data_IF_384206910630
#
_entry.id   IF_384206910630
#
_cell.length_a   1.000
_cell.length_b   1.000
_cell.length_c   1.000
_cell.angle_alpha   90.00
_cell.angle_beta   90.00
_cell.angle_gamma   90.00
#
_symmetry.space_group_name_H-M   'P 1'
#
loop_
_entity.id
_entity.type
_entity.pdbx_description
1 polymer ?
#
# COMPACT_ATOMS: atom_id res chain seq x y z
N UNK A 1 -1.60 18.79 18.78
CA UNK A 1 -1.86 17.04 18.14
C UNK A 1 -2.37 16.98 16.94
N UNK A 2 -2.15 17.38 15.95
CA UNK A 2 -2.94 17.07 14.35
C UNK A 2 -2.36 15.11 14.52
N UNK A 3 -3.60 14.59 14.98
CA UNK A 3 -3.65 13.01 14.28
C UNK A 3 -3.68 13.30 12.68
N UNK A 4 -2.46 13.24 11.95
CA UNK A 4 -2.54 13.12 10.43
C UNK A 4 -2.94 11.74 10.41
N UNK A 5 -3.84 10.98 10.39
CA UNK A 5 -4.09 9.84 10.35
C UNK A 5 -4.19 10.08 8.57
N UNK A 6 -3.06 9.68 8.05
CA UNK A 6 -2.47 9.64 6.86
C UNK A 6 -2.59 7.45 6.56
N UNK A 7 -4.47 7.80 5.98
CA UNK A 7 -4.16 5.98 6.24
C UNK A 7 -3.47 5.06 5.04
N UNK A 8 -2.91 6.05 4.18
CA UNK A 8 -2.32 5.78 3.36
C UNK A 8 -0.40 5.86 3.09
N UNK A 9 0.22 5.12 2.87
CA UNK A 9 1.94 5.45 2.41
C UNK A 9 2.08 5.37 1.21
N UNK A 10 3.36 6.17 0.39
CA UNK A 10 3.83 5.95 -0.86
C UNK A 10 4.32 4.90 -1.34
N UNK A 11 4.27 4.85 -2.21
CA UNK A 11 4.86 3.50 -2.83
C UNK A 11 6.15 3.11 -2.42
N UNK A 12 7.31 3.72 -2.65
CA UNK A 12 8.35 3.74 -1.32
C UNK A 12 8.38 2.67 -0.07
N UNK A 13 7.34 3.47 0.66
CA UNK A 13 7.13 2.98 1.80
C UNK A 13 6.43 1.56 2.01
N UNK A 14 5.62 1.44 1.49
CA UNK A 14 4.79 0.21 0.95
C UNK A 14 5.77 -0.88 0.54
N UNK A 15 6.97 -0.81 -0.32
CA UNK A 15 7.20 -1.41 -1.01
C UNK A 15 8.31 -2.12 0.00
N UNK A 16 8.75 -1.08 1.23
CA UNK A 16 9.92 -1.80 2.02
C UNK A 16 9.04 -2.42 2.74
N UNK A 17 8.07 -2.03 3.95
CA UNK A 17 6.82 -3.10 4.30
C UNK A 17 6.85 -4.60 3.82
N UNK A 18 6.07 -4.44 2.50
CA UNK A 18 6.03 -5.80 1.73
C UNK A 18 7.16 -6.47 1.39
N UNK A 19 8.37 -6.01 1.72
CA UNK A 19 9.85 -6.66 1.18
C UNK A 19 9.84 -6.67 -0.52
N UNK A 20 9.75 -6.03 -1.08
CA UNK A 20 9.13 -5.62 -2.81
C UNK A 20 9.93 -4.81 -3.22
N UNK A 21 10.37 -4.91 -4.54
CA UNK A 21 10.66 -3.26 -5.26
C UNK A 21 9.59 -2.84 -5.56
N UNK A 22 9.63 -1.64 -5.66
CA UNK A 22 8.76 -0.17 -5.63
C UNK A 22 7.86 -0.53 -7.15
N UNK A 23 8.58 -0.83 -8.44
CA UNK A 23 8.16 -1.12 -9.79
C UNK A 23 7.36 -2.14 -9.68
N UNK A 24 7.48 -3.34 -8.51
CA UNK A 24 6.45 -4.59 -8.65
C UNK A 24 4.57 -4.22 -7.80
N UNK A 25 4.72 -2.81 -7.32
CA UNK A 25 3.82 -2.10 -6.82
C UNK A 25 2.82 -1.31 -7.59
N UNK A 26 4.00 -0.83 -8.65
CA UNK A 26 3.55 0.06 -9.79
C UNK A 26 3.09 -1.00 -10.92
N UNK A 27 3.57 -2.25 -11.12
CA UNK A 27 2.97 -2.95 -12.00
C UNK A 27 1.89 -3.99 -11.66
N UNK A 28 1.81 -3.69 -9.90
CA UNK A 28 0.27 -4.60 -9.43
C UNK A 28 -0.84 -3.15 -10.15
N UNK A 29 -0.93 -2.24 -9.75
CA UNK A 29 -1.47 -1.09 -10.04
C UNK A 29 -2.05 -1.05 -11.37
N UNK A 30 -0.54 -0.99 -12.19
CA UNK A 30 -1.22 -1.34 -13.92
C UNK A 30 -1.75 -2.43 -14.67
N UNK A 31 -1.86 -3.75 -13.73
CA UNK A 31 -2.37 -4.64 -14.03
C UNK A 31 -3.98 -5.09 -13.59
N UNK A 32 -3.88 -4.08 -13.01
CA UNK A 32 -4.97 -4.15 -11.50
C UNK A 32 -4.73 -5.90 -10.93
N UNK A 33 -3.67 -6.42 -10.17
CA UNK A 33 -3.40 -7.33 -9.43
C UNK A 33 -2.59 -7.05 -8.14
N UNK A 34 -3.66 -6.90 -7.18
CA UNK A 34 -2.99 -6.53 -6.12
C UNK A 34 -3.59 -7.38 -5.28
N UNK A 35 -3.31 -7.43 -3.47
CA UNK A 35 -3.98 -8.47 -3.00
C UNK A 35 -5.43 -7.94 -2.19
N UNK A 36 -6.12 -8.40 -1.54
CA UNK A 36 -7.30 -7.72 -1.31
C UNK A 36 -6.83 -7.02 0.20
N UNK A 37 -7.74 -5.78 -0.34
CA UNK A 37 -7.35 -4.68 0.72
C UNK A 37 -6.24 -3.87 0.33
N UNK A 38 -5.48 -4.15 -0.62
CA UNK A 38 -4.14 -3.31 -0.79
C UNK A 38 -4.22 -2.65 -2.24
N UNK A 39 -5.52 -2.21 -2.20
CA UNK A 39 -6.07 -1.24 -3.63
C UNK A 39 -5.19 0.05 -3.44
N UNK A 40 -4.44 0.57 -4.32
CA UNK A 40 -3.41 2.13 -3.99
C UNK A 40 -4.87 2.83 -4.82
N UNK A 41 -4.98 4.21 -3.62
CA UNK A 41 -5.50 5.20 -4.33
C UNK A 41 -4.67 6.26 -5.07
N UNK A 42 -5.13 6.70 -5.69
CA UNK A 42 -4.47 8.20 -6.65
C UNK A 42 -4.44 9.28 -5.69
N UNK A 43 -3.45 9.92 -5.40
CA UNK A 43 -3.80 11.08 -5.26
C UNK A 43 -2.60 11.92 -5.47
N UNK A 44 -2.97 12.91 -6.18
CA UNK A 44 -1.99 14.28 -7.01
C UNK A 44 -1.37 13.66 -7.86
N UNK A 45 -1.41 12.12 -8.32
CA UNK A 45 -0.67 11.51 -9.45
C UNK A 45 -0.19 10.76 -8.89
N UNK A 46 0.01 10.54 -7.73
CA UNK A 46 0.84 9.80 -6.75
C UNK A 46 -0.05 8.27 -6.05
N UNK A 47 0.77 7.73 -6.00
CA UNK A 47 -0.07 6.39 -5.65
C UNK A 47 0.01 6.46 -3.79
N UNK A 48 -1.10 6.27 -3.50
CA UNK A 48 -1.05 5.92 -1.73
C UNK A 48 -1.63 4.50 -1.32
N UNK A 49 -0.70 3.62 -0.80
CA UNK A 49 -0.97 2.46 -0.34
C UNK A 49 -1.79 2.25 0.92
N UNK A 50 -3.28 1.78 1.07
CA UNK A 50 -3.63 1.66 2.27
C UNK A 50 -2.97 1.04 3.43
N UNK A 51 -2.43 1.63 4.53
CA UNK A 51 -1.66 0.69 5.77
C UNK A 51 -2.54 -0.81 6.17
N UNK A 52 -3.43 -0.77 6.06
CA UNK A 52 -4.61 -1.81 6.42
C UNK A 52 -4.61 -2.86 5.65
N UNK A 53 -4.57 -2.35 4.59
CA UNK A 53 -4.03 -4.00 3.19
C UNK A 53 -2.63 -4.19 3.19
N UNK A 54 -1.72 -3.30 3.83
CA UNK A 54 -0.51 -3.87 3.96
C UNK A 54 -0.21 -4.75 5.17
N UNK A 55 -1.15 -4.79 6.42
CA UNK A 55 -1.24 -5.51 7.46
C UNK A 55 -1.94 -6.40 7.19
N UNK A 56 -2.61 -6.54 6.36
CA UNK A 56 -3.59 -7.59 6.17
C UNK A 56 -2.49 -8.43 5.17
N UNK A 57 -1.89 -8.11 4.31
CA UNK A 57 -1.11 -8.77 3.51
C UNK A 57 -0.03 -9.43 3.91
N UNK A 58 0.48 -8.71 5.64
CA UNK A 58 1.82 -9.08 6.16
C UNK A 58 0.71 -10.18 7.07
N UNK A 59 -0.34 -10.44 6.97
CA UNK A 59 -0.87 -11.72 7.77
C UNK A 59 -1.04 -11.06 9.57
N UNK A 60 -1.50 -9.51 9.55
CA UNK A 60 -1.13 -9.04 11.17
C UNK A 60 -2.95 -8.65 11.68
N UNK A 61 -3.24 -9.70 10.53
CA UNK A 61 -4.93 -9.49 10.44
C UNK A 61 -5.26 -11.02 10.95
N UNK A 62 -4.88 -12.23 11.83
CA UNK A 62 -4.99 -13.13 12.23
C UNK A 62 -3.93 -13.72 13.01
N UNK A 63 -4.28 -13.36 14.17
CA UNK A 63 -3.81 -14.44 15.59
C UNK A 63 -5.07 -14.49 16.21
#
# INVERSE_FOLDING_TARGET
MELVNRPTVPTEQAAHYLLRRPQTLRGWHSQGTYPDGLRPVRINGRLGWPVAGIRAVLGMEGV
#
